data_IF_831790385470
#
_entry.id   IF_831790385470
#
_cell.length_a   1.000
_cell.length_b   1.000
_cell.length_c   1.000
_cell.angle_alpha   90.00
_cell.angle_beta   90.00
_cell.angle_gamma   90.00
#
_symmetry.space_group_name_H-M   'P 1'
#
loop_
_entity.id
_entity.type
_entity.pdbx_description
1 polymer ?
#
# COMPACT_ATOMS: atom_id res chain seq x y z
N UNK A 1 9.00 1.58 -5.68
CA UNK A 1 7.67 2.44 -4.77
C UNK A 1 8.87 3.46 -5.35
N UNK A 2 8.59 4.95 -5.63
CA UNK A 2 8.79 5.80 -6.15
C UNK A 2 8.21 7.13 -5.13
N UNK A 3 9.51 7.75 -4.18
CA UNK A 3 9.03 8.60 -3.02
C UNK A 3 8.67 9.85 -3.91
N UNK A 4 8.11 10.74 -3.57
CA UNK A 4 8.27 12.05 -4.25
C UNK A 4 9.08 12.72 -3.21
N UNK A 5 9.56 13.78 -3.94
CA UNK A 5 10.67 14.63 -3.15
C UNK A 5 12.12 13.69 -3.34
N UNK A 6 12.29 12.31 -3.21
CA UNK A 6 13.29 11.45 -3.26
C UNK A 6 14.29 10.82 -4.62
N UNK A 7 13.17 10.64 -5.78
CA UNK A 7 13.13 10.29 -6.55
C UNK A 7 13.19 11.21 -8.12
N UNK A 8 13.88 11.51 -9.15
CA UNK A 8 13.36 11.95 -10.03
C UNK A 8 12.91 11.42 -11.31
N UNK A 9 11.62 11.46 -10.81
CA UNK A 9 10.93 10.39 -11.41
C UNK A 9 10.75 10.45 -12.59
N UNK A 10 11.38 11.73 -13.68
CA UNK A 10 11.34 11.72 -14.85
C UNK A 10 12.27 11.41 -15.73
N UNK A 11 13.68 11.05 -14.70
CA UNK A 11 14.47 10.33 -15.39
C UNK A 11 14.87 8.95 -14.72
N UNK A 12 14.06 8.88 -13.40
CA UNK A 12 14.54 7.21 -13.14
C UNK A 12 13.57 6.02 -13.35
N UNK A 13 12.42 7.03 -13.72
CA UNK A 13 11.24 5.89 -13.99
C UNK A 13 11.18 6.10 -15.40
N UNK A 14 11.52 4.55 -16.10
CA UNK A 14 11.72 4.59 -17.37
C UNK A 14 10.29 4.23 -18.40
N UNK A 15 10.45 4.38 -19.38
CA UNK A 15 9.10 4.01 -20.24
C UNK A 15 8.83 2.83 -20.05
N UNK A 16 7.51 2.30 -19.82
CA UNK A 16 7.53 0.60 -19.83
C UNK A 16 8.12 -0.33 -20.38
N UNK A 17 8.14 0.02 -22.20
CA UNK A 17 8.76 -1.02 -22.69
C UNK A 17 10.57 -1.63 -22.66
N UNK A 18 10.93 -0.35 -21.58
CA UNK A 18 12.23 -0.50 -21.21
C UNK A 18 12.72 -1.03 -19.94
N UNK A 19 11.42 -1.39 -19.52
CA UNK A 19 11.38 -1.76 -18.07
C UNK A 19 11.06 -3.38 -17.96
N UNK A 20 10.94 -3.86 -16.79
CA UNK A 20 10.54 -5.24 -16.55
C UNK A 20 9.72 -4.98 -15.25
N UNK A 21 9.26 -4.14 -14.46
CA UNK A 21 8.41 -3.77 -14.07
C UNK A 21 6.98 -3.07 -14.56
N UNK A 22 5.98 -3.70 -13.95
CA UNK A 22 4.31 -3.90 -14.35
C UNK A 22 3.82 -2.42 -13.63
N UNK A 23 4.07 -2.33 -12.50
CA UNK A 23 3.57 -1.12 -11.48
C UNK A 23 4.54 -0.18 -10.75
N UNK A 24 4.12 0.83 -11.23
CA UNK A 24 4.32 2.25 -10.28
C UNK A 24 3.74 2.57 -8.64
N UNK A 25 4.36 2.34 -7.49
CA UNK A 25 3.95 2.65 -6.70
C UNK A 25 4.16 4.07 -5.81
N UNK A 26 3.94 5.15 -5.84
CA UNK A 26 3.79 6.57 -5.46
C UNK A 26 3.89 6.70 -4.05
N UNK A 27 4.86 6.75 -3.10
CA UNK A 27 4.97 7.23 -2.17
C UNK A 27 4.83 8.68 -2.08
N UNK A 28 3.83 9.13 -0.61
CA UNK A 28 3.59 10.58 -0.91
C UNK A 28 2.82 10.96 0.78
N UNK A 29 3.41 12.05 1.21
CA UNK A 29 2.25 12.62 2.02
C UNK A 29 0.95 13.39 1.74
N UNK A 30 0.23 13.54 2.73
CA UNK A 30 -0.79 14.26 2.00
C UNK A 30 -0.65 15.79 1.79
N UNK A 31 0.80 16.45 2.50
CA UNK A 31 0.84 17.72 1.86
C UNK A 31 2.02 18.12 0.57
N UNK A 32 1.81 16.91 0.23
CA UNK A 32 2.90 16.33 -1.15
C UNK A 32 1.83 16.05 -2.35
N UNK A 33 1.00 15.93 -2.09
CA UNK A 33 -0.35 15.72 -3.27
C UNK A 33 -0.13 16.09 -4.24
N UNK A 34 0.16 17.37 -4.40
CA UNK A 34 -0.14 17.86 -5.85
C UNK A 34 1.30 17.17 -7.13
N UNK A 35 2.29 17.12 -6.24
CA UNK A 35 3.80 16.34 -6.59
C UNK A 35 3.36 15.09 -7.09
N UNK A 36 2.74 14.17 -6.12
CA UNK A 36 2.42 12.79 -6.48
C UNK A 36 1.91 12.95 -7.73
N UNK A 37 0.47 13.56 -7.28
CA UNK A 37 -0.35 13.18 -8.85
C UNK A 37 0.37 13.59 -10.44
N UNK A 38 1.00 14.75 -10.24
CA UNK A 38 2.45 14.60 -11.35
C UNK A 38 2.88 13.36 -11.18
N UNK A 39 3.91 13.31 -10.48
CA UNK A 39 4.52 11.74 -10.62
C UNK A 39 3.54 10.38 -11.22
N UNK A 40 2.04 10.28 -10.66
CA UNK A 40 1.65 9.75 -11.06
C UNK A 40 0.88 9.71 -12.77
N UNK A 41 0.38 11.08 -13.14
CA UNK A 41 0.61 11.34 -14.31
C UNK A 41 1.60 10.65 -15.58
N UNK A 42 3.00 11.50 -15.16
CA UNK A 42 4.05 10.87 -15.78
C UNK A 42 4.31 9.36 -16.05
N UNK A 43 3.97 8.13 -14.80
CA UNK A 43 3.98 7.03 -14.95
C UNK A 43 3.18 6.44 -15.47
N UNK A 44 2.09 7.16 -15.68
CA UNK A 44 0.84 6.53 -16.71
C UNK A 44 1.15 6.90 -17.86
N UNK A 45 1.85 7.96 -18.28
CA UNK A 45 1.74 8.30 -19.47
C UNK A 45 3.26 6.90 -20.16
N UNK A 46 3.84 7.08 -19.45
CA UNK A 46 4.88 6.02 -19.18
C UNK A 46 4.62 4.06 -19.57
N UNK A 47 2.91 4.22 -19.70
CA UNK A 47 2.31 2.79 -19.47
C UNK A 47 2.55 2.14 -18.79
N UNK A 48 2.82 2.45 -17.48
CA UNK A 48 2.66 1.92 -15.73
C UNK A 48 1.35 1.73 -15.50
N UNK A 49 1.14 0.75 -14.49
CA UNK A 49 0.31 0.78 -13.49
C UNK A 49 0.82 1.21 -12.42
N UNK A 50 -0.49 2.17 -12.05
CA UNK A 50 0.24 3.22 -10.95
C UNK A 50 -0.78 3.10 -9.58
N UNK A 51 -0.10 2.88 -8.34
CA UNK A 51 -1.06 3.36 -7.24
C UNK A 51 -0.01 4.57 -6.55
N UNK A 52 -1.39 5.37 -6.07
CA UNK A 52 -0.99 6.34 -4.72
C UNK A 52 -0.40 5.68 -3.34
N UNK A 53 0.05 6.07 -2.92
CA UNK A 53 0.58 5.18 -1.18
C UNK A 53 0.33 6.25 -0.44
N UNK A 54 -0.55 7.01 0.26
CA UNK A 54 -0.83 7.56 1.00
C UNK A 54 -0.04 7.69 2.78
N UNK A 55 1.05 7.71 2.72
CA UNK A 55 2.29 7.58 4.45
C UNK A 55 1.71 7.96 5.64
N UNK A 56 1.37 8.24 6.18
CA UNK A 56 1.23 8.50 8.02
C UNK A 56 0.13 8.78 8.30
N UNK A 57 -1.10 8.00 7.70
CA UNK A 57 -2.55 8.32 8.03
C UNK A 57 -2.56 8.77 9.13
N UNK A 58 -2.31 7.90 10.08
CA UNK A 58 -2.15 8.37 12.23
C UNK A 58 -2.36 9.19 12.23
N UNK A 59 -1.28 10.10 11.78
CA UNK A 59 -0.69 11.56 12.10
C UNK A 59 -1.14 12.79 11.14
N UNK A 60 -2.24 12.72 10.50
CA UNK A 60 -2.94 13.38 9.41
C UNK A 60 -4.46 14.00 9.60
N UNK A 61 -4.42 15.05 9.77
CA UNK A 61 -5.96 15.67 9.83
C UNK A 61 -6.79 15.18 9.26
N UNK A 62 -7.87 14.94 9.79
CA UNK A 62 -8.84 13.91 8.33
C UNK A 62 -9.43 15.19 7.47
N UNK A 63 -9.68 16.41 7.38
CA UNK A 63 -9.92 17.00 6.31
C UNK A 63 -8.75 17.31 5.39
N UNK A 64 -7.31 16.80 5.52
CA UNK A 64 -6.61 16.78 4.90
C UNK A 64 -6.01 15.50 3.99
N UNK A 65 -6.65 14.20 4.91
CA UNK A 65 -6.62 13.42 4.00
C UNK A 65 -7.81 13.20 3.00
N UNK A 66 -9.00 14.27 3.26
CA UNK A 66 -10.26 13.96 2.58
C UNK A 66 -9.93 14.40 1.29
N UNK A 67 -9.22 15.77 1.32
CA UNK A 67 -8.70 16.52 0.40
C UNK A 67 -7.44 15.80 -0.35
N UNK A 68 -6.82 15.06 0.03
CA UNK A 68 -5.51 14.00 -0.52
C UNK A 68 -6.10 13.25 -1.52
N UNK A 69 -7.49 12.29 -0.86
CA UNK A 69 -8.29 11.15 -1.68
C UNK A 69 -9.27 11.89 -2.66
N UNK A 70 -9.73 13.35 -2.61
CA UNK A 70 -10.25 13.70 -4.02
C UNK A 70 -9.45 13.59 -4.64
N UNK A 71 -8.02 14.74 -4.39
CA UNK A 71 -7.05 14.43 -5.50
C UNK A 71 -6.73 13.36 -6.53
N UNK A 72 -6.49 12.52 -5.36
CA UNK A 72 -6.09 10.80 -5.63
C UNK A 72 -7.64 10.37 -7.08
N UNK A 73 -8.81 10.42 -6.30
CA UNK A 73 -9.79 10.10 -6.65
C UNK A 73 -9.98 10.66 -8.65
N UNK A 74 -9.34 12.09 -8.52
CA UNK A 74 -9.65 12.86 -9.86
C UNK A 74 -8.29 12.44 -10.60
N UNK A 75 -7.37 11.26 -10.48
CA UNK A 75 -6.39 11.07 -11.00
C UNK A 75 -6.71 9.92 -11.56
N UNK A 76 -5.43 9.73 -12.59
CA UNK A 76 -4.84 8.96 -13.33
C UNK A 76 -4.66 7.35 -12.84
N UNK A 77 -4.30 7.33 -11.82
CA UNK A 77 -3.99 6.48 -10.51
C UNK A 77 -5.00 5.15 -10.60
N UNK A 78 -4.42 3.78 -10.53
CA UNK A 78 -4.98 2.49 -10.61
C UNK A 78 -5.77 2.35 -9.18
N UNK A 79 -5.21 2.58 -8.41
CA UNK A 79 -5.33 2.13 -6.89
C UNK A 79 -4.82 3.23 -5.76
N UNK A 80 -5.40 3.17 -4.96
CA UNK A 80 -5.05 4.03 -3.68
C UNK A 80 -4.65 2.84 -2.51
N UNK A 81 -3.40 3.14 -1.79
CA UNK A 81 -3.09 2.58 -0.57
C UNK A 81 -3.27 3.27 0.62
N UNK A 82 -3.99 2.41 2.12
CA UNK A 82 -3.88 2.78 2.99
C UNK A 82 -2.38 2.44 3.89
N UNK A 83 -1.22 3.19 4.46
CA UNK A 83 -0.66 3.28 5.08
C UNK A 83 -0.20 3.33 6.57
N UNK A 84 -0.34 2.80 7.08
CA UNK A 84 -0.12 2.71 9.06
C UNK A 84 1.56 3.08 8.71
N UNK A 85 2.04 3.96 8.55
CA UNK A 85 3.36 4.40 8.19
C UNK A 85 4.46 3.73 10.00
N UNK A 86 3.28 4.18 10.76
CA UNK A 86 3.40 3.94 12.28
C UNK A 86 3.39 2.72 13.45
N UNK A 87 2.51 2.22 12.72
CA UNK A 87 1.81 0.88 12.65
C UNK A 87 0.79 1.29 14.27
N UNK A 88 0.22 2.56 14.18
CA UNK A 88 -0.29 3.18 15.42
C UNK A 88 -1.74 2.87 15.19
N UNK A 89 -1.75 2.42 13.91
CA UNK A 89 -3.92 2.79 14.05
C UNK A 89 -4.49 0.99 14.71
N UNK A 90 -5.47 1.12 15.55
CA UNK A 90 -6.13 0.55 16.12
C UNK A 90 -7.06 0.06 14.86
N UNK A 91 -7.83 -1.67 15.13
CA UNK A 91 -8.56 -2.22 14.07
C UNK A 91 -9.90 -1.51 13.94
N UNK A 92 -10.64 -0.67 14.55
CA UNK A 92 -11.78 0.24 14.63
C UNK A 92 -11.18 1.25 13.65
N UNK A 93 -10.15 2.17 13.67
CA UNK A 93 -9.40 2.95 12.65
C UNK A 93 -9.31 2.86 11.34
N UNK A 94 -8.76 1.56 11.30
CA UNK A 94 -8.53 0.61 9.92
C UNK A 94 -9.45 -0.04 9.09
N UNK A 95 -11.25 0.06 10.43
CA UNK A 95 -12.32 -0.73 10.12
C UNK A 95 -12.85 1.09 8.72
N UNK A 96 -12.78 2.08 9.62
CA UNK A 96 -13.43 3.35 8.86
C UNK A 96 -12.55 4.00 8.24
N UNK A 97 -11.35 3.64 8.14
CA UNK A 97 -10.01 3.91 7.05
C UNK A 97 -10.61 3.43 5.88
N UNK A 98 -10.56 2.00 5.62
CA UNK A 98 -10.99 1.15 4.72
C UNK A 98 -11.97 1.29 4.05
N UNK A 99 -13.12 1.41 5.02
CA UNK A 99 -14.54 2.02 3.99
C UNK A 99 -14.33 3.51 3.42
N UNK A 100 -13.94 4.35 4.05
CA UNK A 100 -13.65 5.69 3.13
C UNK A 100 -12.83 5.59 2.27
N UNK A 101 -12.28 4.99 2.26
CA UNK A 101 -11.16 4.41 0.98
C UNK A 101 -11.98 3.71 -0.39
N UNK A 102 -12.54 2.73 0.17
CA UNK A 102 -13.27 1.61 -0.79
C UNK A 102 -14.54 2.12 -1.03
N UNK A 103 -15.62 3.40 -0.74
CA UNK A 103 -16.26 4.29 -1.34
C UNK A 103 -15.37 4.91 -2.18
N UNK A 104 -14.59 5.80 -2.07
CA UNK A 104 -14.31 6.30 -2.76
C UNK A 104 -13.55 5.86 -4.45
N UNK A 105 -12.53 4.36 -3.90
CA UNK A 105 -11.84 3.90 -5.03
C UNK A 105 -13.11 3.36 -5.64
N UNK A 106 -13.88 2.97 -5.37
CA UNK A 106 -15.61 1.91 -6.55
C UNK A 106 -15.92 3.14 -7.04
N UNK A 107 -16.38 4.56 -6.17
CA UNK A 107 -17.01 5.35 -7.24
C UNK A 107 -15.94 6.17 -8.43
N UNK A 108 -14.69 5.24 -8.16
CA UNK A 108 -13.72 6.21 -9.31
C UNK A 108 -13.29 4.96 -9.83
N UNK A 109 -13.67 3.49 -10.05
CA UNK A 109 -12.96 2.93 -10.39
C UNK A 109 -11.25 2.35 -10.36
N UNK A 110 -11.24 2.36 -9.41
CA UNK A 110 -9.94 2.04 -8.43
C UNK A 110 -9.64 0.85 -8.07
N UNK A 111 -8.40 0.58 -7.57
CA UNK A 111 -8.72 -0.50 -6.14
C UNK A 111 -8.24 0.10 -5.02
N UNK A 112 -8.16 -0.71 -3.87
CA UNK A 112 -7.63 -0.56 -2.44
C UNK A 112 -6.33 -0.92 -2.24
N UNK A 113 -5.79 -1.06 -1.51
CA UNK A 113 -4.64 -1.18 -0.78
C UNK A 113 -4.59 -1.35 0.47
N UNK A 114 -3.53 -2.51 1.18
CA UNK A 114 -3.05 -1.93 2.66
C UNK A 114 -1.74 -2.38 3.05
N UNK A 115 -1.01 -1.07 3.68
CA UNK A 115 0.36 -1.37 4.19
C UNK A 115 0.33 -0.66 5.62
N UNK A 116 0.72 -2.30 6.43
CA UNK A 116 0.30 -1.68 8.17
C UNK A 116 2.08 -1.97 8.70
N UNK A 117 2.30 -1.06 9.29
CA UNK A 117 3.43 -1.39 9.80
C UNK A 117 3.15 -2.30 11.90
N UNK A 118 4.51 -3.05 12.06
CA UNK A 118 3.86 -3.79 13.29
C UNK A 118 4.00 -2.96 14.79
N UNK A 119 4.14 -2.13 14.73
CA UNK A 119 4.62 -1.24 15.76
C UNK A 119 4.13 -1.87 17.28
N UNK A 120 2.84 -1.87 17.01
CA UNK A 120 1.60 -1.87 18.41
C UNK A 120 1.59 -4.05 18.23
N UNK A 121 2.29 -4.79 17.30
CA UNK A 121 2.23 -5.51 17.06
C UNK A 121 0.90 -6.12 16.37
N UNK A 122 -0.47 -4.96 15.47
CA UNK A 122 -1.78 -5.33 15.18
C UNK A 122 -1.36 -4.97 13.29
N UNK A 123 -0.28 -5.19 12.69
CA UNK A 123 -0.14 -5.18 11.67
C UNK A 123 -0.89 -6.35 10.54
N UNK A 124 -0.84 -7.13 11.41
CA UNK A 124 -1.93 -8.90 10.73
C UNK A 124 -2.92 -8.29 11.11
N UNK A 125 -3.51 -8.27 12.52
CA UNK A 125 -4.97 -7.78 12.29
C UNK A 125 -5.62 -6.78 11.83
N UNK A 126 -5.16 -5.61 11.37
CA UNK A 126 -5.15 -4.57 10.78
C UNK A 126 -5.12 -4.84 9.51
N UNK A 127 -4.44 -5.61 8.56
CA UNK A 127 -4.90 -6.27 7.41
C UNK A 127 -5.73 -6.75 7.07
N UNK A 128 -6.36 -7.81 8.00
CA UNK A 128 -7.38 -8.51 7.97
C UNK A 128 -9.01 -7.77 7.82
N UNK A 129 -8.59 -6.98 8.99
CA UNK A 129 -9.96 -5.69 9.02
C UNK A 129 -9.85 -5.65 7.89
N UNK A 130 -8.84 -4.66 7.28
CA UNK A 130 -8.81 -3.84 5.64
C UNK A 130 -9.64 -4.94 4.70
N UNK A 131 -8.67 -6.26 4.59
CA UNK A 131 -9.29 -7.52 3.87
C UNK A 131 -11.08 -7.56 3.75
N UNK A 132 -11.65 -7.68 4.83
CA UNK A 132 -12.68 -7.76 5.67
C UNK A 132 -13.82 -6.61 4.93
N UNK A 133 -13.30 -5.40 4.88
CA UNK A 133 -13.42 -4.19 4.18
C UNK A 133 -13.76 -4.19 2.04
N UNK A 134 -13.39 -5.01 1.90
CA UNK A 134 -13.07 -4.92 0.14
C UNK A 134 -11.09 -4.41 -0.13
N UNK A 135 -10.86 -4.05 0.63
CA UNK A 135 -9.73 -3.77 0.43
C UNK A 135 -8.90 -5.31 -0.24
N UNK A 136 -8.58 -4.83 -1.15
CA UNK A 136 -7.78 -6.18 -2.36
C UNK A 136 -6.10 -6.42 -2.30
N UNK A 137 -5.99 -5.83 -2.50
CA UNK A 137 -4.12 -5.57 -2.27
C UNK A 137 -3.52 -5.58 -0.96
N UNK A 138 -2.86 -6.65 -0.60
CA UNK A 138 -2.40 -6.56 1.36
C UNK A 138 -0.76 -7.03 1.38
N UNK A 139 -0.42 -5.76 0.98
CA UNK A 139 1.37 -5.87 1.30
C UNK A 139 1.83 -6.82 2.69
N UNK A 140 2.23 -7.71 3.02
CA UNK A 140 3.02 -8.52 3.83
C UNK A 140 4.54 -9.17 3.55
N UNK A 141 5.70 -9.24 4.33
CA UNK A 141 6.56 -9.65 4.03
C UNK A 141 7.35 -11.04 4.34
N UNK A 142 8.14 -11.52 4.51
CA UNK A 142 8.31 -12.55 5.23
C UNK A 142 8.81 -12.71 6.45
N UNK A 143 8.35 -13.31 7.66
CA UNK A 143 8.73 -12.99 8.71
C UNK A 143 8.34 -11.21 9.06
N UNK A 144 7.54 -10.79 8.68
CA UNK A 144 7.21 -9.80 8.96
C UNK A 144 8.46 -8.43 8.99
N UNK A 145 9.21 -9.11 7.64
CA UNK A 145 10.48 -8.16 8.04
C UNK A 145 10.34 -6.94 7.73
N UNK A 146 10.67 -5.94 8.01
CA UNK A 146 10.71 -4.22 7.46
C UNK A 146 11.09 -3.42 8.52
N UNK A 147 11.21 -2.48 8.47
CA UNK A 147 11.53 -1.08 9.47
C UNK A 147 11.25 -1.24 11.01
N UNK A 148 11.69 -0.75 11.78
CA UNK A 148 11.17 -0.91 12.87
C UNK A 148 10.87 -2.32 13.59
N UNK A 149 9.44 -1.84 13.93
CA UNK A 149 8.77 -3.36 14.39
C UNK A 149 8.52 -4.64 13.53
N UNK A 150 8.72 -4.32 12.10
CA UNK A 150 8.60 -4.53 10.85
C UNK A 150 7.30 -4.18 10.61
N UNK A 151 6.71 -5.26 9.05
CA UNK A 151 5.21 -5.08 8.40
C UNK A 151 4.40 -6.76 9.54
N UNK A 152 2.94 -6.64 8.61
CA UNK A 152 2.27 -8.00 8.38
C UNK A 152 3.17 -9.01 8.16
N UNK A 153 3.39 -10.03 8.29
CA UNK A 153 3.85 -11.30 8.15
C UNK A 153 3.78 -12.12 6.97
N UNK A 154 4.04 -12.67 6.17
CA UNK A 154 3.25 -13.16 4.99
C UNK A 154 2.81 -14.41 5.30
N UNK A 155 3.37 -15.30 6.03
CA UNK A 155 3.14 -16.52 6.03
C UNK A 155 1.69 -16.75 7.22
N UNK A 156 1.39 -15.51 8.17
CA UNK A 156 0.05 -15.61 8.76
C UNK A 156 -0.91 -15.02 7.91
N UNK A 157 -0.50 -14.04 7.07
CA UNK A 157 -1.34 -13.85 6.41
C UNK A 157 -1.99 -14.84 4.76
N UNK A 158 -0.87 -15.52 4.80
CA UNK A 158 -0.92 -16.45 3.66
C UNK A 158 -2.34 -17.92 4.22
N UNK A 159 -1.65 -17.76 5.25
CA UNK A 159 -2.70 -19.17 5.98
C UNK A 159 -3.94 -18.66 6.34
N UNK A 160 -4.24 -17.70 6.26
CA UNK A 160 -5.74 -16.69 7.09
C UNK A 160 -6.52 -17.27 5.86
N UNK A 161 -5.57 -16.23 4.55
CA UNK A 161 -6.24 -16.65 3.60
C UNK A 161 -6.65 -17.84 2.86
N UNK A 162 -8.16 -17.95 2.85
CA UNK A 162 -8.50 -18.88 1.73
C UNK A 162 -8.47 -18.54 0.40
N UNK A 163 -6.97 -18.17 -0.07
CA UNK A 163 -6.66 -18.51 -1.31
C UNK A 163 -6.20 -19.33 -2.31
N UNK A 164 -6.42 -20.17 -3.05
CA UNK A 164 -6.17 -21.50 -3.99
C UNK A 164 -5.18 -20.82 -4.68
N UNK A 165 -4.89 -19.64 -4.88
CA UNK A 165 -3.48 -19.29 -6.03
C UNK A 165 -2.66 -19.22 -5.15
N UNK A 166 -2.27 -19.31 -3.79
CA UNK A 166 -1.41 -19.06 -2.49
C UNK A 166 -0.79 -20.51 -1.92
N UNK A 167 0.34 -21.22 -1.84
CA UNK A 167 0.51 -21.92 -1.29
C UNK A 167 1.67 -21.42 -0.27
N UNK A 168 1.72 -21.15 1.66
CA UNK A 168 2.60 -20.84 2.55
C UNK A 168 3.85 -21.53 2.54
N UNK A 169 3.58 -23.38 2.22
CA UNK A 169 4.78 -24.12 2.41
C UNK A 169 6.04 -23.78 1.89
N UNK A 170 6.01 -22.81 0.57
CA UNK A 170 7.05 -22.55 0.08
C UNK A 170 8.13 -21.19 0.67
N UNK A 171 6.87 -20.47 1.50
CA UNK A 171 7.48 -19.48 2.24
C UNK A 171 7.86 -20.48 3.65
N UNK A 172 6.89 -21.00 4.62
CA UNK A 172 7.95 -21.62 5.75
C UNK A 172 9.72 -21.97 5.59
N UNK A 173 9.35 -23.15 4.30
CA UNK A 173 10.30 -23.68 3.91
C UNK A 173 11.34 -22.56 3.33
N UNK A 174 11.39 -21.62 2.83
CA UNK A 174 12.47 -20.51 3.13
C UNK A 174 12.85 -20.20 4.11
N UNK A 175 11.86 -19.64 5.20
CA UNK A 175 12.15 -19.05 6.35
C UNK A 175 12.86 -19.72 7.18
N UNK A 176 12.81 -21.25 7.32
CA UNK A 176 13.69 -22.42 7.96
C UNK A 176 14.84 -22.29 7.75
N UNK A 177 14.62 -22.70 5.97
CA UNK A 177 16.25 -22.61 6.08
C UNK A 177 17.28 -21.47 5.36
N UNK A 178 16.51 -20.54 5.38
CA UNK A 178 17.63 -19.14 5.48
C UNK A 178 17.50 -17.94 5.90
N UNK A 179 16.10 -18.04 6.82
CA UNK A 179 16.01 -16.80 7.81
C UNK A 179 15.85 -17.09 9.31
N UNK A 180 15.59 -18.62 9.61
CA UNK A 180 15.96 -18.88 11.29
C UNK A 180 17.41 -19.44 11.36
N UNK A 181 18.19 -18.56 12.84
CA UNK A 181 19.26 -18.87 13.13
C UNK A 181 19.43 -20.54 13.15
#
# INVERSE_FOLDING_TARGET
MADVGRCDYKKDILPREDSVIDMVRVATYVHQMPSAIEMIEDAKSKGYEVTCNIMAISNTQESDLDQALDMVAKSSADGIYIVDSYGALYPEQIRRTADKYTEIAEANGKFVGMHAHNNQQLAFANTIEAAARGVSLLDATMMGMGRGAGNCAMELLLSFLKNPKYNVFPVLKFIEEHMLP
#
